data_IF_355081283620
#
_entry.id   IF_355081283620
#
_cell.length_a   1.000
_cell.length_b   1.000
_cell.length_c   1.000
_cell.angle_alpha   90.00
_cell.angle_beta   90.00
_cell.angle_gamma   90.00
#
_symmetry.space_group_name_H-M   'P 1'
#
loop_
_entity.id
_entity.type
_entity.pdbx_description
1 polymer ?
#
# COMPACT_ATOMS: atom_id res chain seq x y z
N UNK A 1 38.46 31.61 24.75
CA UNK A 1 38.35 30.43 23.51
C UNK A 1 37.15 29.98 23.91
N UNK A 2 35.90 30.02 23.21
CA UNK A 2 34.67 28.88 23.51
C UNK A 2 34.96 27.87 23.52
N UNK A 3 35.15 26.87 24.29
CA UNK A 3 35.19 24.98 23.87
C UNK A 3 34.66 24.71 23.50
N UNK A 4 33.01 24.85 23.50
CA UNK A 4 32.03 24.13 23.84
C UNK A 4 31.74 23.00 22.73
N UNK A 5 32.08 21.92 22.61
CA UNK A 5 31.92 20.81 22.05
C UNK A 5 30.14 20.52 20.86
N UNK A 6 30.28 21.37 19.82
CA UNK A 6 29.02 21.27 18.80
C UNK A 6 28.52 20.15 19.09
N UNK A 7 27.25 19.31 19.41
CA UNK A 7 26.75 18.02 19.36
C UNK A 7 25.53 17.96 18.06
N UNK A 8 26.03 16.89 16.73
CA UNK A 8 24.83 16.66 15.85
C UNK A 8 24.02 15.14 16.27
N UNK A 9 22.98 15.37 16.56
CA UNK A 9 22.05 14.26 16.61
C UNK A 9 22.01 13.51 15.72
N UNK A 10 21.76 12.55 15.21
CA UNK A 10 21.39 11.70 14.62
C UNK A 10 20.41 11.04 14.55
N UNK A 11 19.16 10.87 14.29
CA UNK A 11 18.23 10.52 14.90
C UNK A 11 18.09 9.77 13.25
N UNK A 12 17.75 8.28 13.44
CA UNK A 12 17.07 7.18 12.48
C UNK A 12 15.78 7.13 13.18
N UNK A 13 14.85 7.07 11.98
CA UNK A 13 13.69 6.40 12.27
C UNK A 13 13.28 5.23 11.65
N UNK A 14 12.95 4.52 12.25
CA UNK A 14 12.13 3.07 11.76
C UNK A 14 10.72 3.65 11.27
N UNK A 15 11.02 3.78 10.13
CA UNK A 15 9.73 4.01 9.43
C UNK A 15 8.73 2.79 8.93
N UNK A 16 8.04 2.44 10.08
CA UNK A 16 6.92 1.48 9.49
C UNK A 16 5.62 1.91 8.69
N UNK A 17 5.45 1.06 7.33
CA UNK A 17 4.61 0.92 6.72
C UNK A 17 3.98 -0.21 6.62
N UNK A 18 2.60 -0.12 6.38
CA UNK A 18 1.43 -0.97 6.68
C UNK A 18 0.54 -0.37 5.41
N UNK A 19 0.93 -2.31 4.66
CA UNK A 19 -0.65 -2.23 3.49
C UNK A 19 -1.47 -2.89 3.50
N UNK A 20 -3.21 -1.81 3.73
CA UNK A 20 -3.77 -2.68 3.90
C UNK A 20 -5.21 -3.03 2.83
N UNK A 21 -5.08 -4.69 2.53
CA UNK A 21 -6.12 -4.59 1.30
C UNK A 21 -7.79 -4.71 1.81
N UNK A 22 -8.57 -3.70 1.22
CA UNK A 22 -9.81 -4.14 1.07
C UNK A 22 -10.35 -4.41 -0.43
N UNK A 23 -11.53 -5.24 -0.03
CA UNK A 23 -12.25 -5.61 -1.05
C UNK A 23 -13.86 -5.46 -1.32
N UNK A 24 -14.42 -4.71 -2.15
CA UNK A 24 -16.27 -4.78 -2.41
C UNK A 24 -16.56 -6.07 -1.62
N UNK A 25 -17.62 -5.90 -0.48
CA UNK A 25 -18.19 -6.80 0.36
C UNK A 25 -18.88 -8.09 -0.53
N UNK A 26 -19.52 -7.53 -0.99
CA UNK A 26 -21.08 -7.91 -1.90
C UNK A 26 -21.06 -7.81 -3.33
N UNK A 27 -21.05 -8.94 -4.36
CA UNK A 27 -21.08 -8.71 -5.81
C UNK A 27 -22.39 -9.68 -6.25
N UNK A 28 -22.96 -9.72 -6.99
CA UNK A 28 -23.98 -10.34 -7.76
C UNK A 28 -23.30 -10.96 -8.94
N UNK A 29 -23.91 -12.47 -9.38
CA UNK A 29 -23.56 -12.56 -11.00
C UNK A 29 -23.33 -11.81 -11.63
N UNK A 30 -21.94 -11.86 -12.39
CA UNK A 30 -21.70 -10.88 -13.30
C UNK A 30 -21.12 -9.89 -13.10
N UNK A 31 -21.25 -9.56 -11.58
CA UNK A 31 -20.48 -8.65 -10.79
C UNK A 31 -19.09 -8.33 -10.79
N UNK A 32 -18.51 -7.04 -10.65
CA UNK A 32 -16.77 -6.93 -10.15
C UNK A 32 -16.82 -7.05 -9.09
N UNK A 33 -15.38 -7.11 -8.74
CA UNK A 33 -15.20 -7.68 -6.86
C UNK A 33 -13.94 -6.04 -7.32
N UNK A 34 -13.62 -5.41 -6.80
CA UNK A 34 -12.72 -3.99 -6.73
C UNK A 34 -11.50 -4.59 -5.21
N UNK A 35 -10.56 -4.76 -5.95
CA UNK A 35 -9.59 -5.05 -4.83
C UNK A 35 -8.42 -3.93 -4.43
N UNK A 36 -8.41 -3.34 -3.17
CA UNK A 36 -7.67 -1.75 -3.28
C UNK A 36 -6.31 -2.08 -2.23
N UNK A 37 -5.60 -1.90 -2.55
CA UNK A 37 -4.22 -2.19 -1.75
C UNK A 37 -3.90 -0.69 -1.11
N UNK A 38 -3.77 -0.42 0.12
CA UNK A 38 -3.17 0.73 0.40
C UNK A 38 -2.04 0.88 1.23
N UNK A 39 -1.01 1.65 1.15
CA UNK A 39 0.23 2.29 1.69
C UNK A 39 0.09 2.98 3.37
N UNK A 40 0.06 2.78 4.50
CA UNK A 40 -0.20 3.68 5.46
C UNK A 40 1.40 3.27 6.54
N UNK A 41 1.19 4.60 6.79
CA UNK A 41 2.78 4.65 7.37
C UNK A 41 2.13 4.80 9.36
N UNK A 42 3.45 4.34 10.18
CA UNK A 42 2.92 4.21 11.71
C UNK A 42 1.94 5.15 12.27
N UNK A 43 1.75 6.57 11.70
CA UNK A 43 0.99 7.36 12.30
C UNK A 43 -0.47 7.28 11.14
N UNK A 44 -1.22 6.29 11.09
CA UNK A 44 -1.93 6.15 9.65
C UNK A 44 -2.09 7.52 8.67
N UNK A 45 -1.38 7.47 8.50
CA UNK A 45 -0.89 9.08 7.22
C UNK A 45 -0.47 8.14 5.33
N UNK A 46 -1.33 8.20 4.20
CA UNK A 46 -0.62 7.80 3.53
C UNK A 46 0.40 7.66 2.94
N UNK A 47 1.01 6.81 2.57
CA UNK A 47 2.79 6.69 2.71
C UNK A 47 2.80 6.15 0.85
N UNK A 48 3.84 6.78 0.10
CA UNK A 48 3.85 6.42 -1.43
C UNK A 48 5.02 5.60 -1.43
N UNK A 49 4.96 4.99 -2.63
CA UNK A 49 5.92 4.01 -2.73
C UNK A 49 7.27 4.55 -3.54
N UNK A 50 8.01 4.99 -2.89
CA UNK A 50 9.35 5.53 -3.12
C UNK A 50 10.74 4.62 -4.08
N UNK A 51 11.46 3.46 -3.75
CA UNK A 51 11.97 2.82 -4.44
C UNK A 51 11.35 2.04 -5.40
N UNK A 52 10.41 2.23 -6.07
CA UNK A 52 9.88 1.56 -7.13
C UNK A 52 7.96 0.84 -7.04
N UNK A 53 7.66 0.35 -7.93
CA UNK A 53 5.92 -0.33 -8.09
C UNK A 53 6.15 -1.40 -6.39
N UNK A 54 5.18 -1.31 -5.78
CA UNK A 54 4.81 -2.24 -4.82
C UNK A 54 4.14 -3.30 -5.40
N UNK A 55 4.15 -4.21 -5.42
CA UNK A 55 3.10 -5.34 -5.78
C UNK A 55 2.39 -6.75 -4.69
N UNK A 56 1.44 -6.54 -4.41
CA UNK A 56 0.32 -7.59 -4.10
C UNK A 56 -0.21 -8.31 -4.65
N UNK A 57 0.25 -9.50 -4.76
CA UNK A 57 -0.34 -10.67 -4.99
C UNK A 57 -1.38 -11.50 -4.31
N UNK A 58 -3.07 -11.76 -5.02
CA UNK A 58 -3.47 -11.84 -3.95
C UNK A 58 -3.63 -13.69 -4.18
N UNK A 59 -3.86 -14.18 -3.55
CA UNK A 59 -4.41 -15.90 -3.62
C UNK A 59 -4.55 -16.33 -4.50
N UNK A 60 -5.80 -16.09 -5.74
CA UNK A 60 -6.39 -16.02 -7.03
C UNK A 60 -5.13 -15.77 -8.14
N UNK A 61 -4.15 -15.25 -7.82
CA UNK A 61 -2.71 -15.01 -8.78
C UNK A 61 -2.76 -14.09 -9.37
N UNK A 62 -3.53 -13.30 -9.17
CA UNK A 62 -3.70 -11.78 -9.97
C UNK A 62 -3.01 -10.88 -8.68
N UNK A 63 -2.36 -10.07 -9.54
CA UNK A 63 -1.87 -8.67 -8.87
C UNK A 63 -2.26 -7.48 -8.68
N UNK A 64 -2.44 -6.70 -7.64
CA UNK A 64 -2.43 -5.51 -7.76
C UNK A 64 -0.87 -4.45 -7.32
N UNK A 65 -0.52 -3.52 -8.64
CA UNK A 65 0.23 -2.68 -8.18
C UNK A 65 0.07 -1.41 -8.38
N UNK A 66 1.03 -0.63 -6.83
CA UNK A 66 1.30 0.50 -6.48
C UNK A 66 2.11 0.65 -7.00
N UNK A 67 1.74 2.14 -7.86
CA UNK A 67 2.93 2.67 -8.96
C UNK A 67 3.87 3.38 -7.85
N UNK A 68 5.13 3.52 -8.09
CA UNK A 68 6.07 4.81 -8.04
C UNK A 68 4.94 6.15 -7.36
N UNK A 69 5.68 6.76 -6.58
CA UNK A 69 4.47 7.80 -6.16
C UNK A 69 3.23 7.87 -6.09
N UNK A 70 2.49 6.44 -5.96
CA UNK A 70 1.68 6.36 -5.18
C UNK A 70 1.04 5.84 -4.11
N UNK A 71 0.07 5.95 -3.18
CA UNK A 71 -0.16 5.56 -2.08
C UNK A 71 -1.17 4.27 -1.98
N UNK A 72 -1.43 3.61 -3.21
CA UNK A 72 -2.89 3.00 -3.05
C UNK A 72 -2.79 2.65 -4.91
N UNK A 73 -3.29 1.03 -5.31
CA UNK A 73 -3.65 0.63 -6.88
C UNK A 73 -4.95 -0.04 -6.29
N UNK A 74 -5.46 -0.02 -7.33
CA UNK A 74 -6.52 -1.14 -7.49
C UNK A 74 -6.63 -2.50 -8.54
N UNK A 75 -7.42 -3.05 -8.13
CA UNK A 75 -7.44 -4.20 -9.13
C UNK A 75 -8.71 -4.73 -9.48
N UNK A 76 -9.59 -5.00 -10.74
CA UNK A 76 -11.52 -5.24 -10.64
C UNK A 76 -10.78 -6.70 -11.29
N UNK A 77 -12.00 -7.68 -10.75
CA UNK A 77 -11.66 -8.71 -10.68
C UNK A 77 -13.52 -9.40 -10.96
N UNK A 78 -13.67 -9.49 -12.89
CA UNK A 78 -14.91 -10.13 -13.24
C UNK A 78 -15.07 -11.31 -12.11
N UNK A 79 -16.72 -11.65 -11.30
CA UNK A 79 -16.78 -13.18 -11.38
C UNK A 79 -18.18 -13.65 -12.39
N UNK A 80 -17.74 -14.78 -12.34
CA UNK A 80 -17.80 -15.82 -13.61
C UNK A 80 -19.66 -15.86 -12.86
N UNK A 81 -20.47 -16.04 -14.60
CA UNK A 81 -21.59 -16.79 -13.65
C UNK A 81 -21.88 -18.19 -13.64
N UNK A 82 -22.37 -19.22 -13.41
CA UNK A 82 -22.40 -20.54 -12.85
C UNK A 82 -23.78 -20.77 -13.20
N UNK A 83 -23.80 -20.86 -14.85
CA UNK A 83 -24.95 -21.53 -15.16
C UNK A 83 -24.97 -22.69 -15.98
#
# INVERSE_FOLDING_TARGET
PNTTPVSTIVSDVDDTTTVTLTATPTVNENGTITYTATLTGADGKPVTAQNGPVTVTLESGKTITIAAGASSGALDVAVGNDV
#
